data_IF_080719115624
#
_entry.id   IF_080719115624
#
_cell.length_a   1.000
_cell.length_b   1.000
_cell.length_c   1.000
_cell.angle_alpha   90.00
_cell.angle_beta   90.00
_cell.angle_gamma   90.00
#
_symmetry.space_group_name_H-M   'P 1'
#
loop_
_entity.id
_entity.type
_entity.pdbx_description
1 polymer ?
#
# COMPACT_ATOMS: atom_id res chain seq x y z
N UNK A 1 -1.46 -66.95 24.81
CA UNK A 1 -1.64 -66.63 26.12
C UNK A 1 -1.18 -64.76 25.88
N UNK A 2 -2.22 -63.67 26.29
CA UNK A 2 -1.35 -62.07 26.37
C UNK A 2 -0.77 -61.60 25.51
N UNK A 3 -1.34 -60.60 24.95
CA UNK A 3 -1.66 -59.05 25.19
C UNK A 3 -0.74 -58.24 25.38
N UNK A 4 -1.34 -56.91 24.94
CA UNK A 4 -0.38 -55.58 24.83
C UNK A 4 -0.73 -55.16 23.51
N UNK A 5 -1.82 -53.83 23.78
CA UNK A 5 -1.94 -52.95 22.90
C UNK A 5 -1.07 -51.99 23.43
N UNK A 6 -1.01 -51.32 22.37
CA UNK A 6 0.02 -49.51 22.87
C UNK A 6 -0.51 -48.48 22.14
N UNK A 7 -1.20 -47.99 22.57
CA UNK A 7 -1.47 -46.62 22.06
C UNK A 7 -0.44 -45.80 21.80
N UNK A 8 0.05 -45.12 20.47
CA UNK A 8 0.68 -44.06 20.41
C UNK A 8 -0.09 -42.49 19.86
N UNK A 9 -0.27 -41.92 20.62
CA UNK A 9 -0.60 -40.77 20.05
C UNK A 9 1.15 -39.88 19.82
N UNK A 10 1.88 -39.73 18.32
CA UNK A 10 3.19 -38.69 18.64
C UNK A 10 3.19 -37.69 17.58
N UNK A 11 2.90 -37.06 18.30
CA UNK A 11 2.76 -35.38 17.80
C UNK A 11 4.34 -35.13 16.57
N UNK A 12 3.70 -35.79 15.29
CA UNK A 12 4.56 -35.03 14.13
C UNK A 12 5.21 -33.71 14.86
N UNK A 13 6.87 -33.60 14.39
CA UNK A 13 7.22 -32.71 14.61
C UNK A 13 8.44 -32.77 13.24
N UNK A 14 7.67 -32.02 12.16
CA UNK A 14 8.14 -31.82 10.63
C UNK A 14 9.70 -30.64 11.15
N UNK A 15 10.41 -31.26 10.63
CA UNK A 15 11.77 -30.32 10.15
C UNK A 15 11.67 -28.79 9.96
N UNK A 16 11.31 -28.02 9.71
CA UNK A 16 11.40 -26.67 8.77
C UNK A 16 12.97 -26.69 8.31
N UNK A 17 12.98 -27.49 6.96
CA UNK A 17 14.02 -26.62 6.30
C UNK A 17 14.16 -25.46 6.37
N UNK A 18 14.71 -24.35 6.96
CA UNK A 18 14.84 -22.90 6.42
C UNK A 18 16.04 -22.59 5.74
N UNK A 19 15.49 -22.76 3.88
CA UNK A 19 16.39 -22.33 3.42
C UNK A 19 16.09 -20.82 3.21
N UNK A 20 17.29 -20.75 3.95
CA UNK A 20 17.53 -19.24 3.95
C UNK A 20 18.22 -18.31 2.61
N UNK A 21 17.38 -17.89 1.72
CA UNK A 21 17.42 -17.10 0.39
C UNK A 21 16.79 -15.67 0.79
N UNK A 22 17.91 -14.88 1.98
CA UNK A 22 17.94 -13.72 1.35
C UNK A 22 18.48 -13.00 0.14
N UNK A 23 17.66 -13.12 -0.88
CA UNK A 23 17.41 -12.53 -2.12
C UNK A 23 17.33 -11.13 -1.95
N UNK A 24 17.65 -10.04 -1.23
CA UNK A 24 17.50 -9.07 -1.71
C UNK A 24 17.81 -8.12 -2.90
N UNK A 25 17.38 -8.96 -4.31
CA UNK A 25 17.36 -8.65 -5.33
C UNK A 25 17.05 -6.73 -5.14
N UNK A 26 18.27 -6.01 -5.07
CA UNK A 26 17.60 -4.28 -4.69
C UNK A 26 17.42 -4.52 -6.72
N UNK A 27 16.35 -3.87 -6.87
CA UNK A 27 15.89 -3.95 -8.03
C UNK A 27 16.50 -2.22 -8.15
N UNK A 28 17.90 -1.99 -8.70
CA UNK A 28 17.99 -1.26 -9.73
C UNK A 28 16.73 0.07 -10.01
N UNK A 29 16.20 1.09 -9.23
CA UNK A 29 15.49 1.75 -9.78
C UNK A 29 15.90 2.73 -10.77
N UNK A 30 15.94 2.36 -11.84
CA UNK A 30 16.04 2.85 -12.88
C UNK A 30 14.88 3.97 -12.64
N UNK A 31 14.91 5.54 -13.28
CA UNK A 31 14.04 6.61 -12.92
C UNK A 31 13.72 6.66 -14.28
N UNK A 32 11.95 6.28 -13.68
CA UNK A 32 11.11 6.53 -15.03
C UNK A 32 10.93 7.70 -14.96
N UNK A 33 11.17 7.99 -16.21
CA UNK A 33 10.38 9.57 -16.68
C UNK A 33 9.17 9.45 -16.95
N UNK A 34 8.51 9.83 -15.63
CA UNK A 34 7.19 10.40 -16.25
C UNK A 34 6.56 11.39 -16.27
N UNK A 35 5.73 10.79 -17.35
CA UNK A 35 5.07 11.96 -18.64
C UNK A 35 4.38 12.86 -17.62
N UNK A 36 5.09 14.26 -17.71
CA UNK A 36 4.42 15.75 -17.38
C UNK A 36 3.63 15.74 -18.06
N UNK A 37 1.84 15.99 -17.26
CA UNK A 37 1.14 16.29 -18.31
C UNK A 37 0.77 17.25 -17.92
N UNK A 38 0.70 18.03 -19.23
CA UNK A 38 0.71 20.23 -18.99
C UNK A 38 0.04 20.60 -18.04
N UNK A 39 -1.12 20.01 -17.25
CA UNK A 39 -2.14 20.48 -16.34
C UNK A 39 -2.22 19.99 -14.93
N UNK A 40 -0.80 19.33 -15.01
CA UNK A 40 -0.65 18.86 -13.24
C UNK A 40 -0.70 20.29 -12.34
N UNK A 41 -1.78 20.59 -11.42
CA UNK A 41 -1.55 21.46 -10.22
C UNK A 41 0.53 21.26 -10.16
N UNK A 42 0.55 20.30 -10.07
CA UNK A 42 2.21 20.16 -9.31
C UNK A 42 2.91 20.71 -10.51
N UNK A 43 2.59 21.03 -11.50
CA UNK A 43 3.60 21.35 -12.74
C UNK A 43 3.53 22.80 -12.79
N UNK A 44 2.20 23.52 -12.39
CA UNK A 44 1.59 24.73 -12.10
C UNK A 44 2.49 25.66 -11.10
N UNK A 45 3.04 24.58 -9.78
CA UNK A 45 4.04 24.75 -8.45
C UNK A 45 5.13 24.98 -8.82
N UNK A 46 5.51 23.86 -9.72
CA UNK A 46 7.13 23.78 -10.59
C UNK A 46 7.47 24.86 -11.17
N UNK A 47 6.28 25.51 -11.79
CA UNK A 47 6.70 27.08 -12.87
C UNK A 47 6.73 27.97 -12.42
N UNK A 48 5.91 28.04 -11.22
CA UNK A 48 5.80 29.72 -10.23
C UNK A 48 7.60 29.46 -9.45
N UNK A 49 7.80 28.47 -8.93
CA UNK A 49 8.78 28.86 -8.41
C UNK A 49 10.22 28.66 -9.19
N UNK A 50 10.11 27.97 -10.04
CA UNK A 50 11.11 28.04 -11.29
C UNK A 50 10.93 30.24 -11.65
N UNK A 51 10.13 30.41 -12.02
CA UNK A 51 9.94 32.02 -12.49
C UNK A 51 9.92 33.05 -11.05
N UNK A 52 9.91 32.22 -9.87
CA UNK A 52 9.89 33.56 -8.92
C UNK A 52 11.64 33.18 -8.32
N UNK A 53 12.06 32.13 -8.64
CA UNK A 53 13.85 32.12 -8.24
C UNK A 53 14.96 31.83 -9.00
N UNK A 54 14.17 32.03 -10.18
CA UNK A 54 15.32 31.76 -11.48
C UNK A 54 16.35 30.81 -11.36
N UNK A 55 15.46 29.25 -11.01
CA UNK A 55 16.09 27.99 -10.89
C UNK A 55 15.90 27.12 -11.75
N UNK A 56 16.36 25.96 -12.30
CA UNK A 56 16.05 25.45 -13.58
C UNK A 56 15.15 24.14 -13.31
N UNK A 57 14.64 24.32 -13.53
CA UNK A 57 13.24 23.61 -13.83
C UNK A 57 13.36 21.58 -13.40
N UNK A 58 14.31 21.19 -14.24
CA UNK A 58 15.07 20.06 -13.98
C UNK A 58 15.78 19.85 -12.80
N UNK A 59 16.48 20.64 -12.03
CA UNK A 59 16.36 20.33 -10.49
C UNK A 59 15.67 20.63 -9.65
N UNK A 60 14.45 21.26 -9.82
CA UNK A 60 13.37 21.41 -8.92
C UNK A 60 12.14 20.32 -9.24
N UNK A 61 12.29 19.88 -10.77
CA UNK A 61 11.54 18.65 -10.66
C UNK A 61 12.58 17.37 -9.99
N UNK A 62 13.64 17.23 -9.54
CA UNK A 62 14.49 16.35 -9.57
C UNK A 62 14.46 16.21 -7.44
N UNK A 63 14.37 17.21 -7.35
CA UNK A 63 13.81 17.54 -5.92
C UNK A 63 12.59 16.88 -4.98
N UNK A 64 11.66 17.48 -6.17
CA UNK A 64 10.13 17.00 -5.77
C UNK A 64 9.97 15.54 -5.91
N UNK A 65 10.72 14.74 -7.50
CA UNK A 65 10.89 13.41 -6.97
C UNK A 65 12.03 12.85 -6.13
N UNK A 66 12.46 13.09 -5.52
CA UNK A 66 13.45 12.76 -4.24
C UNK A 66 12.19 12.56 -3.21
N UNK A 67 11.89 13.94 -2.93
CA UNK A 67 11.03 14.03 -1.71
C UNK A 67 9.62 13.11 -1.84
N UNK A 68 9.03 13.28 -3.13
CA UNK A 68 7.74 11.99 -2.99
C UNK A 68 8.47 10.22 -2.55
N UNK A 69 9.37 9.66 -3.50
CA UNK A 69 10.49 8.75 -3.28
C UNK A 69 10.17 8.54 -1.76
N UNK A 70 11.41 9.57 -0.69
CA UNK A 70 11.60 9.25 0.58
C UNK A 70 9.69 9.44 1.11
N UNK A 71 8.69 10.21 0.94
CA UNK A 71 7.85 10.24 1.34
C UNK A 71 6.76 8.58 1.51
N UNK A 72 6.88 8.54 0.21
CA UNK A 72 6.68 6.89 -0.36
C UNK A 72 7.30 5.96 0.56
N UNK A 73 8.30 6.08 0.80
CA UNK A 73 8.97 4.76 1.56
C UNK A 73 8.74 4.97 3.25
N UNK A 74 8.76 6.59 3.89
CA UNK A 74 8.28 6.57 4.89
C UNK A 74 7.02 5.69 5.39
N UNK A 75 6.15 6.25 4.25
CA UNK A 75 4.92 5.71 4.55
C UNK A 75 4.44 4.22 4.29
N UNK A 76 5.36 3.55 3.71
CA UNK A 76 5.83 2.15 3.33
C UNK A 76 6.46 1.50 4.81
N UNK A 77 7.19 1.91 5.61
CA UNK A 77 7.53 1.46 6.69
C UNK A 77 6.72 1.69 8.01
N UNK A 78 6.06 3.05 7.87
CA UNK A 78 4.94 3.00 9.24
C UNK A 78 3.89 2.16 8.95
N UNK A 79 3.40 1.90 7.45
CA UNK A 79 2.37 0.60 7.43
C UNK A 79 2.88 -0.70 8.36
N UNK A 80 4.44 -0.81 7.62
CA UNK A 80 4.76 -2.14 8.40
C UNK A 80 5.13 -2.05 9.49
N UNK A 81 5.59 -1.19 10.16
CA UNK A 81 5.46 -1.38 11.61
C UNK A 81 4.29 -1.52 11.94
N UNK A 82 2.75 -0.59 11.59
CA UNK A 82 1.85 -1.24 12.12
C UNK A 82 1.38 -2.11 12.31
N UNK A 83 1.62 -2.89 11.05
CA UNK A 83 1.11 -4.69 10.64
C UNK A 83 1.61 -5.34 11.85
N UNK A 84 3.25 -5.18 12.01
CA UNK A 84 4.05 -6.08 12.77
C UNK A 84 3.55 -5.65 14.25
N UNK A 85 3.05 -4.58 14.80
CA UNK A 85 2.43 -4.13 16.24
C UNK A 85 1.58 -4.82 15.80
N UNK A 86 0.19 -5.25 14.86
CA UNK A 86 -0.73 -5.94 14.74
C UNK A 86 -0.55 -7.37 15.00
N UNK A 87 0.52 -8.39 14.41
CA UNK A 87 0.72 -9.49 14.59
C UNK A 87 1.27 -9.37 16.30
N UNK A 88 1.92 -8.64 16.58
CA UNK A 88 2.40 -8.94 17.82
C UNK A 88 1.29 -8.51 19.12
N UNK A 89 0.21 -8.24 18.75
CA UNK A 89 -0.66 -7.87 19.40
C UNK A 89 -1.84 -8.99 19.24
N UNK A 90 -1.51 -10.06 18.61
CA UNK A 90 -2.67 -10.96 17.99
C UNK A 90 -3.41 -10.60 17.17
N UNK A 91 -4.02 -9.38 16.65
CA UNK A 91 -4.77 -9.03 16.19
C UNK A 91 -4.88 -9.53 14.67
N UNK A 92 -3.44 -9.74 14.28
CA UNK A 92 -3.56 -10.51 13.05
C UNK A 92 -2.43 -11.49 12.47
N UNK A 93 -2.26 -12.84 11.55
CA UNK A 93 -1.44 -13.64 11.89
C UNK A 93 0.07 -13.21 11.38
N UNK A 94 0.77 -13.44 10.79
CA UNK A 94 2.06 -13.22 9.87
C UNK A 94 1.85 -13.43 8.35
N UNK A 95 0.65 -14.73 8.21
CA UNK A 95 0.09 -14.42 6.94
C UNK A 95 -0.44 -13.78 6.36
N UNK A 96 -1.40 -12.86 7.00
CA UNK A 96 -2.70 -12.30 7.02
C UNK A 96 -1.63 -10.76 7.15
N UNK A 97 -0.39 -10.56 7.50
CA UNK A 97 0.40 -9.47 7.47
C UNK A 97 0.84 -9.09 6.19
N UNK A 98 1.06 -10.74 5.75
CA UNK A 98 1.96 -10.62 4.16
C UNK A 98 0.74 -10.74 2.54
N UNK A 99 -0.53 -10.77 2.96
CA UNK A 99 -1.67 -10.70 2.21
C UNK A 99 -1.98 -9.38 2.44
N UNK A 100 -1.90 -8.54 3.55
CA UNK A 100 -1.85 -7.32 3.30
C UNK A 100 -1.25 -6.51 2.32
N UNK A 101 0.29 -6.69 2.66
CA UNK A 101 1.54 -6.01 2.45
C UNK A 101 0.91 -6.22 0.75
N UNK A 102 0.98 -7.16 0.16
CA UNK A 102 0.60 -7.62 -1.08
C UNK A 102 -0.13 -7.12 -2.25
N UNK A 103 -1.67 -7.20 -0.41
CA UNK A 103 -2.67 -6.47 -1.61
C UNK A 103 -2.49 -4.91 -1.67
N UNK A 104 -1.78 -3.68 -0.92
CA UNK A 104 -1.00 -2.77 -0.90
C UNK A 104 -0.51 -2.69 -1.65
N UNK A 105 0.48 -3.66 -1.91
CA UNK A 105 1.22 -2.94 -3.58
C UNK A 105 0.12 -3.36 -4.85
N UNK A 106 -0.51 -4.48 -5.03
CA UNK A 106 -1.79 -4.74 -5.83
C UNK A 106 -2.00 -2.85 -6.03
N UNK A 107 -2.77 -2.52 -5.25
CA UNK A 107 -3.51 -1.39 -5.25
C UNK A 107 -2.47 0.03 -5.51
N UNK A 108 -1.60 -0.12 -5.05
CA UNK A 108 -0.76 1.09 -5.56
C UNK A 108 -0.28 1.32 -7.01
N UNK A 109 -0.18 -0.01 -7.46
CA UNK A 109 0.16 -0.04 -8.90
C UNK A 109 -1.56 -0.01 -9.88
N UNK A 110 -2.36 -0.38 -9.04
CA UNK A 110 -3.74 -0.02 -9.73
C UNK A 110 -3.96 1.30 -9.87
N UNK A 111 -3.31 2.38 -8.70
CA UNK A 111 -3.70 3.41 -8.86
C UNK A 111 -2.94 4.84 -9.84
N UNK A 112 -1.85 4.24 -10.22
CA UNK A 112 -0.72 4.60 -10.64
C UNK A 112 -1.18 3.91 -12.05
N UNK A 113 -1.18 3.29 -12.47
CA UNK A 113 -1.94 2.42 -13.62
C UNK A 113 -3.07 3.40 -14.48
N UNK A 114 -4.01 3.68 -13.53
CA UNK A 114 -5.14 4.37 -13.61
C UNK A 114 -4.89 5.94 -13.76
N UNK A 115 -4.24 6.37 -13.29
CA UNK A 115 -4.09 7.66 -12.80
C UNK A 115 -4.72 8.88 -13.40
N UNK A 116 -4.53 8.77 -14.79
CA UNK A 116 -5.00 9.70 -15.79
C UNK A 116 -6.11 9.30 -16.12
N UNK A 117 -7.13 7.68 -15.88
CA UNK A 117 -8.50 7.59 -15.82
C UNK A 117 -9.18 8.29 -14.79
N UNK A 118 -8.57 8.13 -13.58
CA UNK A 118 -9.19 8.86 -12.27
C UNK A 118 -9.15 10.35 -12.31
N UNK A 119 -8.49 11.22 -13.39
CA UNK A 119 -8.49 12.52 -13.68
C UNK A 119 -10.00 12.92 -14.39
N UNK A 120 -10.16 12.20 -15.41
CA UNK A 120 -11.13 12.57 -16.29
C UNK A 120 -12.41 11.88 -16.00
N UNK A 121 -12.73 11.17 -14.96
CA UNK A 121 -13.96 10.52 -14.46
C UNK A 121 -14.75 11.60 -13.97
N UNK A 122 -16.04 12.04 -14.28
CA UNK A 122 -16.93 12.31 -13.81
C UNK A 122 -17.35 12.44 -12.38
N UNK A 123 -17.94 12.82 -11.76
CA UNK A 123 -18.18 12.64 -10.11
C UNK A 123 -19.15 11.10 -10.24
N UNK A 124 -19.96 11.33 -11.04
CA UNK A 124 -20.80 9.87 -11.03
C UNK A 124 -19.69 8.88 -10.86
N UNK A 125 -19.21 8.80 -12.10
CA UNK A 125 -18.19 7.87 -12.64
C UNK A 125 -17.40 7.20 -10.69
N UNK A 126 -16.53 8.29 -10.75
CA UNK A 126 -15.79 8.21 -9.36
C UNK A 126 -16.55 7.74 -8.54
N UNK A 127 -17.84 8.06 -8.24
CA UNK A 127 -18.82 7.51 -6.66
C UNK A 127 -19.08 5.93 -7.61
N UNK A 128 -19.49 5.48 -8.46
CA UNK A 128 -19.47 4.52 -9.02
C UNK A 128 -18.21 3.12 -8.87
N UNK A 129 -16.89 4.00 -9.54
CA UNK A 129 -15.78 2.91 -9.08
C UNK A 129 -15.43 2.82 -7.88
N UNK A 130 -15.57 4.03 -6.77
CA UNK A 130 -15.01 4.11 -5.73
C UNK A 130 -16.29 2.83 -4.62
N UNK A 131 -17.50 2.67 -5.03
CA UNK A 131 -18.49 2.01 -4.64
C UNK A 131 -17.84 0.23 -4.93
N UNK A 132 -17.76 0.30 -6.22
CA UNK A 132 -17.26 -1.04 -6.66
C UNK A 132 -15.89 -1.60 -6.14
N UNK A 133 -14.88 -0.52 -5.93
CA UNK A 133 -13.55 -0.98 -5.20
C UNK A 133 -14.00 -1.59 -3.65
N UNK A 134 -14.19 -0.62 -2.94
CA UNK A 134 -15.26 -0.94 -1.75
C UNK A 134 -16.07 -2.32 -1.81
N UNK A 135 -16.49 -1.99 -2.33
CA UNK A 135 -17.32 -3.85 -2.44
C UNK A 135 -16.24 -4.53 -2.97
N UNK A 136 -14.94 -4.62 -3.99
CA UNK A 136 -13.95 -6.07 -3.97
C UNK A 136 -12.89 -5.78 -2.73
N UNK A 137 -12.86 -4.45 -2.25
CA UNK A 137 -11.70 -5.01 -0.88
C UNK A 137 -12.64 -5.46 0.22
N UNK A 138 -14.24 -5.21 0.31
CA UNK A 138 -14.78 -5.84 1.62
C UNK A 138 -14.28 -7.67 1.41
N UNK A 139 -15.09 -7.64 -0.03
CA UNK A 139 -14.73 -9.18 -0.31
C UNK A 139 -13.97 -9.68 0.14
N UNK A 140 -12.63 -9.60 -0.46
CA UNK A 140 -11.44 -9.74 -0.50
C UNK A 140 -10.87 -10.09 1.14
N UNK A 141 -11.53 -8.85 2.09
CA UNK A 141 -10.97 -8.91 3.34
C UNK A 141 -11.62 -10.00 4.28
N UNK A 142 -12.92 -10.01 3.80
CA UNK A 142 -13.80 -11.03 4.91
C UNK A 142 -12.98 -12.15 4.35
N UNK A 143 -12.55 -12.42 3.29
CA UNK A 143 -12.18 -13.76 2.54
C UNK A 143 -11.18 -14.17 3.52
N UNK A 144 -10.19 -13.37 3.96
CA UNK A 144 -9.32 -13.55 4.46
C UNK A 144 -9.23 -12.88 5.89
N UNK A 145 -10.11 -13.16 6.36
CA UNK A 145 -10.48 -13.03 7.79
C UNK A 145 -9.44 -11.38 8.45
N UNK A 146 -9.71 -10.47 7.28
CA UNK A 146 -8.41 -9.22 7.50
C UNK A 146 -9.86 -7.85 8.09
N UNK A 147 -9.21 -7.13 9.22
CA UNK A 147 -10.18 -5.92 8.94
C UNK A 147 -9.45 -4.45 8.16
N UNK A 148 -10.57 -4.19 7.31
CA UNK A 148 -10.57 -2.86 6.35
C UNK A 148 -9.80 -1.82 7.16
N UNK A 149 -9.94 -1.89 8.84
CA UNK A 149 -9.33 -0.57 9.32
C UNK A 149 -7.60 -0.53 8.90
N UNK A 150 -7.23 -2.23 8.05
CA UNK A 150 -5.64 -2.03 8.20
C UNK A 150 -5.42 -1.33 7.21
N UNK A 151 -5.86 -1.17 6.29
CA UNK A 151 -5.78 -0.06 4.90
C UNK A 151 -6.05 1.14 5.12
N UNK A 152 -7.05 1.60 6.25
CA UNK A 152 -7.54 3.45 6.26
C UNK A 152 -7.05 4.12 6.90
N UNK A 153 -6.19 3.55 7.76
CA UNK A 153 -5.93 4.25 9.07
C UNK A 153 -6.73 3.74 10.18
N UNK A 154 -6.29 3.27 11.45
CA UNK A 154 -7.36 3.18 12.78
C UNK A 154 -8.17 4.21 12.59
N UNK A 155 -9.47 4.31 13.13
CA UNK A 155 -10.51 4.74 13.30
C UNK A 155 -9.97 6.21 13.74
N UNK A 156 -10.11 7.06 13.36
CA UNK A 156 -9.34 8.05 14.46
C UNK A 156 -9.09 9.48 13.50
N UNK A 157 -8.88 9.72 11.95
CA UNK A 157 -8.31 10.70 11.65
C UNK A 157 -9.55 11.11 10.76
N UNK A 158 -10.19 12.23 11.36
CA UNK A 158 -11.29 13.15 10.79
C UNK A 158 -10.45 14.01 9.54
N UNK A 159 -10.25 13.39 8.55
CA UNK A 159 -9.41 14.16 7.73
C UNK A 159 -9.96 13.45 5.91
N UNK A 160 -11.08 14.23 5.62
CA UNK A 160 -11.48 14.43 4.25
C UNK A 160 -12.90 14.50 3.73
N UNK A 161 -13.52 15.90 3.90
CA UNK A 161 -14.26 16.77 3.43
C UNK A 161 -15.44 16.27 3.96
N UNK A 162 -15.85 17.64 5.25
CA UNK A 162 -17.22 17.63 5.20
C UNK A 162 -16.96 19.65 5.18
N UNK A 163 -16.58 19.76 4.31
CA UNK A 163 -16.70 21.28 3.63
C UNK A 163 -18.13 21.49 2.56
N UNK A 164 -18.63 22.40 3.09
CA UNK A 164 -19.93 23.05 1.96
C UNK A 164 -20.98 21.84 2.27
N UNK A 165 -21.70 21.52 3.52
CA UNK A 165 -23.40 21.82 3.36
C UNK A 165 -23.65 23.12 4.40
N UNK A 166 -23.90 24.29 3.72
CA UNK A 166 -24.90 25.10 4.83
C UNK A 166 -26.32 25.14 4.03
#
# INVERSE_FOLDING_TARGET
MKGGEINMKKKIILPVIMATVIGVSILSATPAHAQTNDGSPFQSLIQKIVEKFGLEQADVEAVFQEHRNQMHAQMQQRMETRLNESVTNGTITEEQKQLVLKKHEEMQAEREKNRDTWQNMTQEERKAEHEKRQAEMKSWAEKNGINLDLFFGFKGGRGFGHGFAK
#
